data_IF_608695303612
#
_entry.id   IF_608695303612
#
_cell.length_a   1.000
_cell.length_b   1.000
_cell.length_c   1.000
_cell.angle_alpha   90.00
_cell.angle_beta   90.00
_cell.angle_gamma   90.00
#
_symmetry.space_group_name_H-M   'P 1'
#
loop_
_entity.id
_entity.type
_entity.pdbx_description
1 polymer ?
#
# COMPACT_ATOMS: atom_id res chain seq x y z
N UNK A 1 15.04 -24.73 23.33
CA UNK A 1 14.30 -23.48 23.62
C UNK A 1 14.56 -22.79 22.22
N UNK A 2 15.77 -22.07 21.86
CA UNK A 2 15.99 -20.90 20.95
C UNK A 2 15.55 -21.96 19.31
N UNK A 3 15.58 -23.14 18.91
CA UNK A 3 15.43 -23.47 17.61
C UNK A 3 13.89 -23.43 17.52
N UNK A 4 12.75 -23.89 18.52
CA UNK A 4 11.40 -23.94 18.86
C UNK A 4 11.03 -22.61 18.35
N UNK A 5 11.65 -22.24 19.16
CA UNK A 5 10.98 -19.99 19.50
C UNK A 5 11.24 -19.71 17.79
N UNK A 6 12.69 -20.03 17.25
CA UNK A 6 12.47 -19.46 15.77
C UNK A 6 12.16 -19.89 14.95
N UNK A 7 11.38 -21.25 14.78
CA UNK A 7 10.48 -21.98 14.05
C UNK A 7 9.60 -21.46 14.15
N UNK A 8 8.62 -21.24 15.22
CA UNK A 8 7.15 -20.70 15.30
C UNK A 8 7.52 -19.01 15.15
N UNK A 9 8.43 -18.62 15.07
CA UNK A 9 8.80 -17.05 14.57
C UNK A 9 8.70 -17.07 13.11
N UNK A 10 9.15 -18.10 12.32
CA UNK A 10 9.78 -18.34 11.22
C UNK A 10 8.27 -18.17 10.27
N UNK A 11 7.30 -19.47 10.55
CA UNK A 11 6.01 -19.59 10.33
C UNK A 11 4.92 -18.73 10.73
N UNK A 12 5.32 -17.76 11.50
CA UNK A 12 4.33 -16.79 11.87
C UNK A 12 4.55 -15.38 10.81
N UNK A 13 6.12 -15.15 10.69
CA UNK A 13 6.62 -14.14 9.90
C UNK A 13 6.05 -14.95 8.43
N UNK A 14 5.86 -15.81 7.84
CA UNK A 14 5.52 -16.30 6.71
C UNK A 14 3.88 -16.08 6.22
N UNK A 15 3.34 -16.43 7.57
CA UNK A 15 1.59 -16.10 7.06
C UNK A 15 2.01 -14.76 7.32
N UNK A 16 2.27 -13.85 8.12
CA UNK A 16 1.62 -12.53 8.16
C UNK A 16 2.09 -11.65 6.84
N UNK A 17 3.38 -12.10 6.11
CA UNK A 17 3.55 -11.68 4.87
C UNK A 17 2.76 -12.25 4.13
N UNK A 18 2.16 -13.56 3.83
CA UNK A 18 1.12 -13.97 3.06
C UNK A 18 -0.36 -13.59 3.23
N UNK A 19 -0.71 -13.12 4.46
CA UNK A 19 -1.69 -12.23 4.69
C UNK A 19 -1.67 -11.17 4.09
N UNK A 20 -0.82 -10.03 4.40
CA UNK A 20 -0.85 -8.71 3.93
C UNK A 20 -0.62 -8.68 2.53
N UNK A 21 -0.22 -9.43 1.79
CA UNK A 21 0.21 -9.51 0.74
C UNK A 21 -1.36 -10.43 0.08
N UNK A 22 -2.17 -10.86 0.46
CA UNK A 22 -3.40 -11.85 -0.42
C UNK A 22 -4.82 -10.18 0.41
N UNK A 23 -4.22 -9.74 1.68
CA UNK A 23 -5.28 -8.78 1.91
C UNK A 23 -5.20 -7.55 0.76
N UNK A 24 -3.52 -6.75 0.36
CA UNK A 24 -3.46 -5.95 -0.46
C UNK A 24 -3.68 -6.38 -1.83
N UNK A 25 -3.99 -7.95 -2.39
CA UNK A 25 -4.44 -8.28 -3.72
C UNK A 25 -5.86 -7.74 -3.47
N UNK A 26 -6.61 -8.28 -2.37
CA UNK A 26 -8.43 -8.16 -2.23
C UNK A 26 -8.37 -6.82 -2.03
N UNK A 27 -7.76 -5.89 -1.79
CA UNK A 27 -8.40 -4.43 -1.34
C UNK A 27 -8.57 -3.83 -2.33
N UNK A 28 -8.01 -4.18 -3.65
CA UNK A 28 -8.50 -3.87 -5.24
C UNK A 28 -7.32 -2.24 -4.77
N UNK A 29 -6.56 -1.91 -4.34
CA UNK A 29 -5.75 -0.46 -4.46
C UNK A 29 -4.81 -0.50 -5.77
N UNK A 30 -4.92 -2.30 -6.30
CA UNK A 30 -3.97 -1.85 -7.24
C UNK A 30 -4.58 -1.34 -8.66
N UNK A 31 -5.49 -0.57 -8.41
CA UNK A 31 -6.15 0.33 -9.89
C UNK A 31 -6.02 1.36 -9.27
N UNK A 32 -5.31 2.00 -7.99
CA UNK A 32 -5.95 3.53 -7.66
C UNK A 32 -4.62 4.50 -8.29
N UNK A 33 -3.34 4.06 -7.59
CA UNK A 33 -2.09 4.52 -8.21
C UNK A 33 -0.80 4.03 -8.36
N UNK A 34 0.10 4.66 -9.25
CA UNK A 34 1.29 3.36 -10.07
C UNK A 34 2.14 3.10 -9.24
N UNK A 35 2.24 3.90 -7.43
CA UNK A 35 3.21 3.79 -6.78
C UNK A 35 2.55 2.49 -6.01
N UNK A 36 1.21 2.12 -5.60
CA UNK A 36 0.92 1.30 -5.34
C UNK A 36 1.07 -0.14 -5.69
N UNK A 37 1.05 0.00 -7.00
CA UNK A 37 1.45 -1.29 -7.47
C UNK A 37 2.67 -1.62 -7.90
N UNK A 38 4.09 -0.79 -7.62
CA UNK A 38 5.65 -0.86 -7.13
C UNK A 38 5.50 -1.49 -5.89
N UNK A 39 5.12 -1.32 -4.96
CA UNK A 39 4.65 -1.51 -3.50
C UNK A 39 4.98 -2.83 -3.35
N UNK A 40 3.31 -3.03 -3.98
CA UNK A 40 2.95 -4.94 -4.29
C UNK A 40 3.87 -5.74 -5.05
N UNK A 41 4.49 -4.92 -6.21
CA UNK A 41 5.51 -5.80 -6.62
C UNK A 41 6.51 -6.08 -5.55
N UNK A 42 7.42 -5.27 -5.27
CA UNK A 42 8.27 -5.31 -4.27
C UNK A 42 7.77 -6.38 -3.02
N UNK A 43 6.31 -6.09 -2.48
CA UNK A 43 5.97 -6.95 -1.22
C UNK A 43 5.95 -8.65 -2.24
N UNK A 44 5.87 -8.58 -2.91
CA UNK A 44 5.54 -10.20 -3.93
C UNK A 44 7.01 -10.61 -4.00
N UNK A 45 8.19 -10.34 -4.81
CA UNK A 45 9.29 -10.34 -4.51
C UNK A 45 10.07 -11.15 -3.06
N UNK A 46 10.05 -10.17 -2.00
CA UNK A 46 9.87 -10.17 -0.99
C UNK A 46 9.56 -11.60 -0.37
N UNK A 47 8.27 -11.95 -0.77
CA UNK A 47 7.67 -12.95 -0.13
C UNK A 47 8.53 -14.66 -0.94
N UNK A 48 8.33 -14.19 -2.01
CA UNK A 48 8.85 -15.20 -3.11
C UNK A 48 10.77 -15.25 -2.66
N UNK A 49 11.71 -14.27 -1.90
CA UNK A 49 12.87 -14.75 -1.65
C UNK A 49 12.54 -15.08 -0.07
N UNK A 50 12.08 -14.84 0.97
CA UNK A 50 11.84 -14.92 1.93
C UNK A 50 11.15 -16.15 2.55
N UNK A 51 10.44 -16.91 1.17
CA UNK A 51 9.77 -18.30 1.70
C UNK A 51 10.70 -18.99 1.45
N UNK A 52 11.73 -20.01 0.49
CA UNK A 52 12.74 -20.20 0.09
C UNK A 52 13.63 -20.34 1.62
N UNK A 53 14.33 -18.95 1.52
CA UNK A 53 14.92 -18.95 2.92
C UNK A 53 14.68 -19.38 4.14
N UNK A 54 12.88 -19.47 4.46
CA UNK A 54 12.63 -19.70 5.33
C UNK A 54 12.97 -21.44 5.62
N UNK A 55 12.26 -21.79 4.32
CA UNK A 55 12.50 -23.26 4.10
C UNK A 55 13.45 -24.05 4.26
N UNK A 56 14.62 -23.04 3.74
CA UNK A 56 15.78 -23.89 3.56
C UNK A 56 16.73 -23.80 4.90
N UNK A 57 16.26 -22.91 5.90
CA UNK A 57 16.66 -22.55 7.35
C UNK A 57 15.67 -23.86 7.80
N UNK A 58 14.88 -24.53 7.86
CA UNK A 58 14.07 -25.88 8.40
C UNK A 58 14.64 -26.64 8.25
N UNK A 59 15.86 -26.91 6.78
CA UNK A 59 15.87 -27.93 6.19
C UNK A 59 17.58 -28.08 6.95
N UNK A 60 18.08 -26.77 7.23
CA UNK A 60 19.00 -26.73 7.67
C UNK A 60 19.30 -27.26 8.90
N UNK A 61 18.42 -26.64 9.65
CA UNK A 61 17.67 -26.96 11.24
C UNK A 61 18.23 -28.76 10.89
N UNK A 62 17.16 -29.18 10.89
CA UNK A 62 16.90 -30.95 10.55
C UNK A 62 18.66 -31.29 10.27
N UNK A 63 18.78 -31.12 9.17
CA UNK A 63 20.47 -31.15 9.17
C UNK A 63 21.50 -31.07 10.55
N UNK A 64 21.60 -30.21 10.87
CA UNK A 64 22.16 -30.24 11.74
C UNK A 64 21.98 -30.89 13.12
N UNK A 65 21.06 -31.14 12.94
CA UNK A 65 20.45 -32.09 14.72
C UNK A 65 20.89 -33.79 13.98
N UNK A 66 20.98 -33.72 13.03
CA UNK A 66 21.40 -35.45 12.56
C UNK A 66 23.08 -35.18 11.97
N UNK A 67 24.01 -34.44 11.25
CA UNK A 67 24.44 -34.32 10.88
C UNK A 67 25.85 -33.85 11.68
N UNK A 68 25.55 -33.22 13.35
CA UNK A 68 26.47 -32.10 13.94
C UNK A 68 27.73 -31.21 13.07
N UNK A 69 27.18 -30.71 11.72
CA UNK A 69 28.25 -30.12 10.95
C UNK A 69 28.37 -28.66 11.57
N UNK A 70 29.05 -28.15 11.32
CA UNK A 70 30.00 -26.56 11.87
C UNK A 70 29.04 -25.70 10.55
N UNK A 71 29.55 -26.32 9.16
CA UNK A 71 28.79 -25.64 8.61
C UNK A 71 27.14 -25.14 8.13
N UNK A 72 26.68 -26.36 8.68
CA UNK A 72 25.40 -26.50 8.79
C UNK A 72 24.75 -25.12 9.58
N UNK A 73 25.22 -25.05 10.90
CA UNK A 73 25.67 -23.83 11.65
C UNK A 73 25.73 -22.40 11.21
N UNK A 74 26.30 -22.22 10.48
CA UNK A 74 26.88 -20.85 9.72
C UNK A 74 26.01 -20.98 8.90
N UNK A 75 25.38 -21.88 8.10
CA UNK A 75 24.85 -21.52 6.68
C UNK A 75 23.05 -21.18 7.68
N UNK A 76 23.05 -21.43 8.56
CA UNK A 76 21.60 -21.94 9.79
C UNK A 76 21.17 -20.42 10.19
N UNK A 77 22.41 -19.57 11.08
CA UNK A 77 22.57 -18.26 11.49
C UNK A 77 22.81 -17.16 10.56
N UNK A 78 23.49 -17.38 9.13
CA UNK A 78 23.13 -16.20 8.50
C UNK A 78 22.32 -16.23 7.39
N UNK A 79 21.04 -17.09 7.24
CA UNK A 79 20.00 -17.29 6.76
C UNK A 79 19.02 -16.63 7.89
N UNK A 80 19.36 -16.95 9.39
CA UNK A 80 18.68 -15.75 10.45
C UNK A 80 18.35 -14.77 10.31
N UNK A 81 19.83 -13.95 10.14
CA UNK A 81 20.20 -12.36 10.04
C UNK A 81 19.82 -12.27 8.73
N UNK A 82 19.53 -13.22 7.68
CA UNK A 82 19.17 -12.50 6.21
C UNK A 82 17.38 -12.02 6.35
N UNK A 83 16.51 -13.30 7.53
CA UNK A 83 14.89 -13.07 7.74
C UNK A 83 15.01 -11.93 8.21
N UNK A 84 15.66 -11.82 9.67
CA UNK A 84 15.34 -10.66 10.53
C UNK A 84 15.17 -9.42 9.65
N UNK A 85 16.45 -9.33 8.56
CA UNK A 85 16.63 -8.24 7.87
C UNK A 85 15.45 -8.04 6.92
N UNK A 86 14.69 -8.98 6.26
CA UNK A 86 13.67 -8.93 5.29
C UNK A 86 12.52 -8.75 6.19
N UNK A 87 12.28 -9.40 7.21
CA UNK A 87 11.36 -8.89 8.81
C UNK A 87 11.01 -7.25 8.61
N UNK A 88 12.18 -6.71 9.17
CA UNK A 88 12.17 -5.36 9.27
C UNK A 88 11.88 -4.86 7.73
N UNK A 89 12.38 -4.85 7.21
CA UNK A 89 11.96 -4.42 5.83
C UNK A 89 10.73 -4.42 5.29
N UNK A 90 10.11 -5.66 5.41
CA UNK A 90 8.82 -5.69 5.62
C UNK A 90 7.75 -4.54 6.08
N UNK A 91 8.20 -4.74 7.65
CA UNK A 91 7.19 -3.38 7.92
C UNK A 91 7.61 -1.99 8.13
N UNK A 92 8.70 -1.99 7.28
CA UNK A 92 9.36 -0.71 7.05
C UNK A 92 7.80 -0.20 5.66
N UNK A 93 8.27 -1.30 4.91
CA UNK A 93 7.11 -0.99 3.80
C UNK A 93 6.34 -0.56 4.27
N UNK A 94 5.38 -1.35 5.16
CA UNK A 94 4.19 -1.41 5.62
C UNK A 94 3.62 0.23 6.39
N UNK A 95 4.92 0.44 7.00
CA UNK A 95 4.83 1.84 7.51
C UNK A 95 4.17 3.09 6.04
N UNK A 96 5.13 2.89 4.87
CA UNK A 96 5.61 3.56 4.15
C UNK A 96 4.56 3.44 3.24
N UNK A 97 3.79 2.54 3.02
CA UNK A 97 2.48 2.56 2.46
C UNK A 97 1.59 3.05 2.92
N UNK A 98 1.22 3.15 4.28
CA UNK A 98 0.23 4.01 5.41
C UNK A 98 0.33 5.10 5.22
N UNK A 99 2.03 5.67 5.10
CA UNK A 99 2.05 6.97 4.84
C UNK A 99 1.86 7.94 3.66
N UNK A 100 2.48 7.04 3.03
CA UNK A 100 2.05 7.04 1.35
C UNK A 100 0.71 7.60 1.55
N UNK A 101 -0.69 6.73 1.43
CA UNK A 101 -1.92 6.34 1.69
C UNK A 101 -2.50 7.47 2.50
N UNK A 102 -1.62 8.21 3.62
CA UNK A 102 -2.13 9.49 4.42
C UNK A 102 -2.24 10.49 3.52
N UNK A 103 -0.82 10.62 2.70
CA UNK A 103 -0.55 12.18 1.80
C UNK A 103 -0.92 12.14 0.71
N UNK A 104 -1.91 10.82 0.28
CA UNK A 104 -2.40 11.28 -1.33
C UNK A 104 -4.04 11.27 -0.95
N UNK A 105 -4.46 10.59 0.33
CA UNK A 105 -5.99 12.21 0.81
C UNK A 105 -5.85 12.82 1.13
N UNK A 106 -4.60 13.70 2.03
CA UNK A 106 -4.60 15.02 2.57
C UNK A 106 -4.19 15.42 0.84
N UNK A 107 -3.69 15.40 0.03
CA UNK A 107 -3.98 16.15 -0.90
C UNK A 107 -5.45 15.93 -1.81
N UNK A 108 -5.72 15.21 -2.12
CA UNK A 108 -7.32 14.94 -2.65
C UNK A 108 -8.17 15.58 -2.25
N UNK A 109 -8.13 15.64 -1.08
CA UNK A 109 -9.35 16.51 0.27
C UNK A 109 -8.81 17.84 0.12
N UNK A 110 -7.56 18.68 -0.02
CA UNK A 110 -6.87 19.78 -0.57
C UNK A 110 -7.43 20.09 -1.95
N UNK A 111 -6.86 19.61 -2.84
CA UNK A 111 -7.63 19.72 -4.06
C UNK A 111 -8.87 19.88 -4.76
N UNK A 112 -9.73 19.11 -4.40
CA UNK A 112 -11.31 19.56 -3.68
C UNK A 112 -11.80 20.52 -3.13
N UNK A 113 -10.77 21.31 -1.99
CA UNK A 113 -11.16 22.75 -1.42
C UNK A 113 -10.20 23.65 -2.57
N UNK A 114 -9.24 23.15 -2.94
CA UNK A 114 -8.78 24.27 -3.88
C UNK A 114 -9.98 24.59 -5.09
N UNK A 115 -10.54 23.50 -5.64
CA UNK A 115 -10.90 23.55 -7.27
C UNK A 115 -12.61 24.45 -6.26
N UNK A 116 -13.65 24.06 -5.10
CA UNK A 116 -14.52 24.62 -5.07
C UNK A 116 -14.69 26.08 -4.87
N UNK A 117 -13.14 26.83 -4.51
CA UNK A 117 -12.96 27.77 -4.09
C UNK A 117 -12.79 28.59 -5.50
N UNK A 118 -12.23 27.93 -6.76
CA UNK A 118 -11.71 28.54 -7.95
C UNK A 118 -13.22 28.83 -8.18
N UNK A 119 -13.91 28.01 -8.51
CA UNK A 119 -15.52 27.98 -8.97
C UNK A 119 -16.50 29.11 -8.58
N UNK A 120 -16.43 29.10 -6.75
CA UNK A 120 -16.97 30.46 -6.24
C UNK A 120 -16.47 31.74 -6.71
N UNK A 121 -15.01 31.96 -7.03
CA UNK A 121 -14.58 33.20 -7.38
C UNK A 121 -14.40 33.44 -9.39
N UNK A 122 -15.43 32.69 -9.59
CA UNK A 122 -15.60 33.20 -11.14
C UNK A 122 -17.00 33.58 -11.60
N UNK A 123 -17.89 34.00 -10.29
CA UNK A 123 -18.98 34.65 -10.60
C UNK A 123 -18.68 36.46 -10.53
N UNK A 124 -18.62 37.26 -11.72
CA UNK A 124 -18.86 38.59 -11.65
C UNK A 124 -20.30 38.55 -11.36
N UNK A 125 -20.89 39.52 -10.62
CA UNK A 125 -21.93 40.20 -10.79
C UNK A 125 -21.82 41.43 -11.27
N UNK A 126 -22.60 40.97 -12.68
CA UNK A 126 -23.13 42.24 -13.56
C UNK A 126 -24.93 42.21 -12.99
N UNK A 127 -25.23 42.84 -11.66
CA UNK A 127 -26.32 44.07 -11.82
C UNK A 127 -26.31 44.69 -12.40
N UNK A 128 -27.24 45.38 -13.33
CA UNK A 128 -27.86 46.64 -13.64
C UNK A 128 -28.91 46.63 -14.36
N UNK A 129 -29.83 47.11 -13.21
CA UNK A 129 -31.25 47.21 -13.24
C UNK A 129 -31.37 48.03 -14.28
N UNK A 130 -33.04 47.65 -15.07
CA UNK A 130 -33.49 48.52 -16.30
C UNK A 130 -35.14 47.90 -16.14
N UNK A 131 -36.32 47.94 -15.41
CA UNK A 131 -37.04 48.87 -16.12
C UNK A 131 -38.17 48.49 -16.76
N UNK A 132 -39.33 47.94 -16.02
CA UNK A 132 -40.23 47.97 -16.69
C UNK A 132 -40.69 48.62 -18.39
N UNK A 133 -41.10 47.38 -19.52
CA UNK A 133 -43.02 47.52 -20.18
C UNK A 133 -43.35 46.46 -21.10
N UNK A 134 -44.59 45.97 -20.68
CA UNK A 134 -45.21 45.28 -21.28
C UNK A 134 -45.55 46.10 -22.40
N UNK A 135 -45.64 45.49 -24.00
CA UNK A 135 -46.91 45.19 -24.56
C UNK A 135 -47.48 44.26 -25.31
N UNK A 136 -48.23 44.09 -25.37
CA UNK A 136 -49.57 43.21 -26.26
C UNK A 136 -49.15 44.20 -27.13
N UNK A 137 -49.23 43.49 -28.61
CA UNK A 137 -49.38 43.65 -30.13
C UNK A 137 -50.40 42.74 -30.47
N UNK A 138 -51.17 43.45 -30.34
CA UNK A 138 -53.09 43.40 -31.27
C UNK A 138 -53.05 43.40 -32.63
N UNK A 139 -53.23 42.83 -33.64
CA UNK A 139 -52.62 43.57 -34.84
C UNK A 139 -54.07 42.70 -35.57
N UNK A 140 -54.84 43.66 -35.49
CA UNK A 140 -56.22 44.05 -36.83
C UNK A 140 -56.17 44.62 -38.09
N UNK A 141 -56.93 43.82 -38.56
CA UNK A 141 -57.07 44.32 -40.52
C UNK A 141 -55.91 43.93 -41.29
N UNK A 142 -56.81 42.96 -42.43
CA UNK A 142 -57.62 43.75 -43.63
C UNK A 142 -58.77 42.31 -44.01
#
# INVERSE_FOLDING_TARGET
MHAICYSVWVISFCFNMLFNTLLHHHSGIRQLTTNHYRIFYIKCCLFLIGYPLAVSTDFSCFSFLLLCSGTAYVLFSAAEYILVGLNSLFYFLLVWELTGSRVEFYLTHKGHIGSTRSDLAAKPSSGSERTQSMPINLSCHH
#
